data_IF_864484890066
#
_entry.id   IF_864484890066
#
_cell.length_a   1.000
_cell.length_b   1.000
_cell.length_c   1.000
_cell.angle_alpha   90.00
_cell.angle_beta   90.00
_cell.angle_gamma   90.00
#
_symmetry.space_group_name_H-M   'P 1'
#
loop_
_entity.id
_entity.type
_entity.pdbx_description
1 polymer ?
#
# COMPACT_ATOMS: atom_id res chain seq x y z
N UNK A 1 -25.25 6.84 -9.06
CA UNK A 1 -24.73 5.32 -8.43
C UNK A 1 -23.32 5.47 -9.59
N UNK A 2 -22.22 4.77 -9.11
CA UNK A 2 -21.21 4.94 -9.56
C UNK A 2 -21.51 3.59 -10.78
N UNK A 3 -22.51 2.78 -10.49
CA UNK A 3 -21.72 1.27 -10.99
C UNK A 3 -21.99 2.05 -13.06
N UNK A 4 -23.07 3.03 -13.08
CA UNK A 4 -23.13 3.36 -14.48
C UNK A 4 -22.15 4.31 -15.54
N UNK A 5 -20.78 4.44 -15.09
CA UNK A 5 -19.78 5.18 -15.10
C UNK A 5 -18.53 4.62 -14.59
N UNK A 6 -18.56 3.56 -13.69
CA UNK A 6 -17.40 3.16 -13.12
C UNK A 6 -17.82 1.69 -13.10
N UNK A 7 -16.74 0.43 -12.97
CA UNK A 7 -16.89 -0.92 -12.96
C UNK A 7 -15.76 -0.67 -11.94
N UNK A 8 -16.36 -2.18 -11.26
CA UNK A 8 -15.50 -2.44 -9.83
C UNK A 8 -15.16 -4.16 -9.84
N UNK A 9 -13.96 -4.22 -9.61
CA UNK A 9 -13.30 -5.48 -9.86
C UNK A 9 -12.81 -5.54 -8.64
N UNK A 10 -12.68 -7.04 -7.78
CA UNK A 10 -11.37 -7.61 -7.22
C UNK A 10 -10.73 -8.74 -7.26
N UNK A 11 -9.35 -8.57 -6.84
CA UNK A 11 -8.35 -9.76 -7.08
C UNK A 11 -8.05 -9.39 -8.41
N UNK A 12 -7.33 -8.60 -8.98
CA UNK A 12 -7.16 -8.71 -10.42
C UNK A 12 -5.55 -8.75 -10.30
N UNK A 13 -4.83 -9.82 -11.21
CA UNK A 13 -3.57 -9.51 -11.60
C UNK A 13 -4.01 -8.29 -12.34
N UNK A 14 -2.45 -7.29 -12.86
CA UNK A 14 -1.64 -5.97 -12.61
C UNK A 14 -2.31 -6.88 -14.66
N UNK A 15 -1.33 -7.76 -15.02
CA UNK A 15 -1.57 -8.18 -16.59
C UNK A 15 -2.56 -8.09 -17.36
N UNK A 16 -3.36 -8.55 -16.70
CA UNK A 16 -5.05 -9.03 -17.31
C UNK A 16 -5.44 -7.42 -17.18
N UNK A 17 -5.25 -6.79 -15.76
CA UNK A 17 -5.65 -5.15 -16.02
C UNK A 17 -5.42 -4.42 -17.15
N UNK A 18 -3.90 -4.47 -17.16
CA UNK A 18 -3.67 -3.60 -18.20
C UNK A 18 -2.86 -4.05 -20.07
N UNK A 19 -3.66 -5.33 -19.70
CA UNK A 19 -3.16 -6.29 -21.26
C UNK A 19 -2.08 -6.47 -22.13
N UNK A 20 -1.37 -6.59 -20.80
CA UNK A 20 0.24 -7.09 -21.53
C UNK A 20 0.56 -8.21 -21.08
N UNK A 21 1.99 -9.11 -21.16
CA UNK A 21 2.20 -10.37 -20.77
C UNK A 21 2.76 -10.52 -19.47
N UNK A 22 2.43 -11.55 -19.01
CA UNK A 22 2.61 -11.69 -17.53
C UNK A 22 4.30 -11.40 -17.42
N UNK A 23 5.17 -11.91 -18.31
CA UNK A 23 6.47 -12.18 -18.59
C UNK A 23 7.04 -10.41 -18.56
N UNK A 24 6.48 -9.29 -18.90
CA UNK A 24 6.39 -7.75 -18.74
C UNK A 24 6.58 -7.24 -17.49
N UNK A 25 6.35 -7.85 -16.69
CA UNK A 25 5.67 -7.35 -15.41
C UNK A 25 6.75 -8.16 -14.09
N UNK A 26 8.20 -8.49 -14.64
CA UNK A 26 8.89 -9.37 -13.87
C UNK A 26 9.49 -8.30 -12.69
N UNK A 27 9.38 -6.94 -12.78
CA UNK A 27 10.01 -6.37 -11.64
C UNK A 27 8.91 -5.60 -11.15
N UNK A 28 7.84 -5.74 -10.56
CA UNK A 28 6.75 -5.58 -9.89
C UNK A 28 6.86 -6.28 -8.33
N UNK A 29 7.01 -5.70 -7.50
CA UNK A 29 6.77 -6.39 -6.37
C UNK A 29 5.58 -7.04 -5.81
N UNK A 30 4.71 -6.87 -6.83
CA UNK A 30 3.24 -7.60 -6.48
C UNK A 30 2.56 -8.03 -8.14
N UNK A 31 1.56 -8.88 -7.87
CA UNK A 31 1.12 -9.11 -9.10
C UNK A 31 -0.84 -9.07 -9.13
N UNK A 32 -1.17 -8.94 -7.77
CA UNK A 32 -2.37 -8.82 -7.52
C UNK A 32 -2.83 -7.36 -6.78
N UNK A 33 -4.22 -6.75 -7.74
CA UNK A 33 -4.49 -5.54 -7.02
C UNK A 33 -5.78 -6.01 -6.08
N UNK A 34 -5.97 -5.61 -4.94
CA UNK A 34 -7.24 -5.68 -4.23
C UNK A 34 -8.15 -5.47 -4.71
N UNK A 35 -8.74 -4.15 -5.13
CA UNK A 35 -9.67 -3.68 -6.02
C UNK A 35 -8.80 -2.60 -6.77
N UNK A 36 -9.60 -3.15 -8.60
CA UNK A 36 -9.66 -1.91 -9.45
C UNK A 36 -11.02 -1.39 -9.70
N UNK A 37 -10.71 0.02 -9.98
CA UNK A 37 -12.07 0.95 -10.73
C UNK A 37 -11.21 0.72 -11.59
N UNK A 38 -12.50 0.57 -13.03
CA UNK A 38 -12.45 1.35 -14.50
C UNK A 38 -13.21 2.10 -14.95
N UNK A 39 -13.30 3.12 -15.40
CA UNK A 39 -14.41 3.91 -16.06
C UNK A 39 -14.80 3.30 -16.92
N UNK A 40 -16.17 3.15 -17.17
CA UNK A 40 -16.63 2.90 -18.59
C UNK A 40 -16.68 3.30 -19.78
N UNK A 41 -15.92 2.49 -20.73
CA UNK A 41 -16.42 3.94 -22.29
C UNK A 41 -14.43 4.53 -21.80
N UNK A 42 -14.08 4.94 -20.86
CA UNK A 42 -12.93 5.50 -20.72
C UNK A 42 -11.72 5.33 -20.53
N UNK A 43 -10.67 6.03 -20.19
CA UNK A 43 -9.53 5.46 -19.90
C UNK A 43 -8.84 5.39 -18.19
N UNK A 44 -9.75 5.94 -17.19
CA UNK A 44 -9.54 6.33 -16.00
C UNK A 44 -9.33 4.64 -15.57
N UNK A 45 -8.39 4.26 -15.05
CA UNK A 45 -7.64 3.29 -13.85
C UNK A 45 -7.62 3.92 -12.91
N UNK A 46 -8.05 2.80 -11.62
CA UNK A 46 -8.03 3.36 -10.24
C UNK A 46 -7.48 1.55 -9.49
N UNK A 47 -6.17 1.78 -8.72
CA UNK A 47 -5.91 0.90 -8.11
C UNK A 47 -6.02 0.85 -6.54
N UNK A 48 -6.81 0.17 -5.94
CA UNK A 48 -6.47 0.02 -4.14
C UNK A 48 -5.89 -1.78 -4.02
N UNK A 49 -5.18 -0.78 -3.26
CA UNK A 49 -4.31 -1.90 -1.94
C UNK A 49 -4.76 -2.02 -0.68
N UNK A 50 -5.20 -2.83 -0.27
CA UNK A 50 -5.99 -2.96 1.08
C UNK A 50 -5.27 -3.67 2.20
N UNK A 51 -4.98 -3.81 3.48
CA UNK A 51 -4.20 -3.87 4.18
C UNK A 51 -4.85 -3.86 6.02
N UNK A 52 -4.64 -5.33 6.36
CA UNK A 52 -5.43 -5.74 8.05
C UNK A 52 -4.50 -6.92 8.36
N UNK A 53 -2.99 -6.67 9.05
CA UNK A 53 -2.27 -7.67 9.77
C UNK A 53 -3.36 -8.13 10.79
N UNK A 54 -3.17 -9.39 10.80
CA UNK A 54 -3.95 -10.09 12.05
C UNK A 54 -2.67 -11.19 12.73
N UNK A 55 -1.38 -10.73 12.39
CA UNK A 55 -0.83 -11.34 13.19
C UNK A 55 0.37 -10.26 14.16
N UNK A 56 1.36 -10.51 14.81
CA UNK A 56 2.30 -9.74 15.53
C UNK A 56 3.67 -9.29 15.04
N UNK A 57 3.40 -9.80 14.17
CA UNK A 57 4.79 -9.28 13.28
C UNK A 57 5.28 -7.87 13.00
N UNK A 58 5.70 -7.24 13.49
CA UNK A 58 5.09 -5.45 13.20
C UNK A 58 6.15 -5.23 12.18
N UNK A 59 7.80 -5.98 12.30
CA UNK A 59 8.48 -5.38 10.90
C UNK A 59 8.54 -5.72 9.79
N UNK A 60 7.91 -6.72 9.58
CA UNK A 60 7.80 -7.60 8.95
C UNK A 60 6.43 -6.98 8.00
N UNK A 61 4.99 -6.91 8.70
CA UNK A 61 3.88 -6.13 8.46
C UNK A 61 4.19 -4.76 7.72
N UNK A 62 4.69 -3.98 8.46
CA UNK A 62 5.53 -2.74 8.81
C UNK A 62 6.11 -2.58 7.08
N UNK A 63 6.92 -3.30 6.86
CA UNK A 63 7.80 -3.91 5.30
C UNK A 63 7.09 -4.37 4.40
N UNK A 64 5.73 -5.33 4.47
CA UNK A 64 4.61 -5.81 3.88
C UNK A 64 3.84 -3.97 3.41
N UNK A 65 3.31 -3.11 4.02
CA UNK A 65 3.02 -1.83 3.96
C UNK A 65 3.71 -1.26 3.07
N UNK A 66 4.76 -0.90 3.32
CA UNK A 66 5.89 -0.03 2.36
C UNK A 66 6.00 -1.30 0.84
N UNK A 67 5.50 -2.13 0.98
CA UNK A 67 5.66 -2.82 -0.13
C UNK A 67 4.17 -2.33 -0.95
N UNK A 68 3.36 -2.03 -0.42
CA UNK A 68 2.12 -1.68 -1.08
C UNK A 68 2.29 -0.59 -2.03
N UNK A 69 2.85 0.44 -1.03
CA UNK A 69 3.26 1.72 -1.35
C UNK A 69 3.59 1.55 -2.76
N UNK A 70 5.29 1.00 -2.95
CA UNK A 70 6.21 1.01 -4.22
C UNK A 70 5.05 0.01 -5.50
N UNK A 71 4.35 -0.72 -5.04
CA UNK A 71 3.05 -1.91 -5.51
C UNK A 71 2.29 -0.07 -6.53
N UNK A 72 1.80 0.62 -5.73
CA UNK A 72 0.84 1.28 -6.29
C UNK A 72 1.19 2.81 -6.90
N UNK A 73 3.19 3.32 -7.13
CA UNK A 73 4.15 3.80 -8.01
C UNK A 73 4.11 2.88 -9.22
N UNK A 74 4.39 1.19 -8.57
CA UNK A 74 4.43 1.03 -10.03
C UNK A 74 3.59 0.66 -11.10
N UNK A 75 1.93 0.89 -10.35
CA UNK A 75 0.54 0.98 -11.14
C UNK A 75 1.05 1.87 -11.80
N UNK A 76 1.06 2.91 -10.91
CA UNK A 76 1.35 4.52 -11.76
C UNK A 76 2.11 3.99 -13.27
N UNK A 77 3.15 3.41 -13.14
CA UNK A 77 3.77 3.50 -14.25
C UNK A 77 2.96 2.85 -15.74
N UNK A 78 2.04 2.03 -14.91
CA UNK A 78 1.22 1.23 -16.10
C UNK A 78 0.23 1.74 -16.56
N UNK A 79 -0.07 3.35 -16.43
CA UNK A 79 -1.39 3.59 -16.29
C UNK A 79 -2.39 4.02 -15.82
N UNK A 80 -2.28 3.57 -14.34
CA UNK A 80 -3.25 4.03 -13.67
C UNK A 80 -3.56 5.54 -13.22
N UNK A 81 -4.40 6.00 -12.97
CA UNK A 81 -5.00 7.28 -13.05
C UNK A 81 -4.22 7.85 -11.97
N UNK A 82 -4.88 7.37 -10.70
CA UNK A 82 -4.15 6.98 -9.04
C UNK A 82 -4.10 5.58 -8.71
N UNK A 83 -3.47 5.18 -7.47
CA UNK A 83 -3.16 4.27 -6.67
C UNK A 83 -3.70 5.01 -5.15
N UNK A 84 -4.58 3.96 -4.14
CA UNK A 84 -4.19 4.00 -2.94
C UNK A 84 -3.60 2.48 -2.27
N UNK A 85 -3.33 2.82 -1.19
CA UNK A 85 -3.27 2.55 -0.15
C UNK A 85 -3.69 2.73 1.22
N UNK A 86 -5.06 1.32 1.17
CA UNK A 86 -5.55 1.78 3.06
C UNK A 86 -5.06 0.66 3.92
N UNK A 87 -4.43 0.95 4.83
CA UNK A 87 -4.24 0.20 5.40
C UNK A 87 -4.85 0.61 7.40
N UNK A 88 -5.87 -0.72 7.80
CA UNK A 88 -6.33 -0.65 8.93
C UNK A 88 -5.51 -1.49 10.04
N UNK A 89 -5.21 -1.02 11.18
CA UNK A 89 -4.63 -2.05 12.14
C UNK A 89 -5.61 -1.66 13.69
N UNK A 90 -5.37 -2.93 14.30
CA UNK A 90 -6.02 -2.80 15.74
C UNK A 90 -5.21 -2.93 16.70
N UNK A 91 -3.79 -2.75 16.70
CA UNK A 91 -2.86 -2.73 17.62
C UNK A 91 -2.12 -1.64 17.97
N UNK A 92 -1.94 -0.68 18.81
CA UNK A 92 -1.41 0.31 19.03
C UNK A 92 0.20 0.47 19.17
N UNK A 93 0.85 -1.33 18.89
CA UNK A 93 2.16 -0.98 18.46
C UNK A 93 2.57 -1.10 17.06
N UNK A 94 1.44 -0.64 16.33
CA UNK A 94 1.97 -0.52 14.88
C UNK A 94 2.35 1.14 14.73
N UNK A 95 1.66 2.05 15.76
CA UNK A 95 1.34 3.75 15.92
C UNK A 95 2.31 4.50 17.42
N UNK A 96 2.09 4.03 18.11
CA UNK A 96 2.77 4.89 19.24
C UNK A 96 3.08 3.45 20.39
N UNK A 97 2.45 2.21 21.13
CA UNK A 97 2.94 1.61 22.12
C UNK A 97 4.11 0.70 21.88
N UNK A 98 5.00 1.05 20.85
CA UNK A 98 6.34 0.29 20.69
C UNK A 98 7.35 1.16 21.14
N UNK A 99 8.68 0.86 21.69
CA UNK A 99 9.53 1.26 22.27
C UNK A 99 10.59 1.71 21.40
N UNK A 100 10.72 0.50 20.12
CA UNK A 100 11.38 0.95 18.94
C UNK A 100 10.78 2.56 18.30
N UNK A 101 11.48 3.04 17.96
CA UNK A 101 11.13 4.50 17.26
C UNK A 101 12.41 5.03 16.26
N UNK A 102 13.19 4.17 15.86
CA UNK A 102 14.49 3.64 14.52
C UNK A 102 14.36 3.39 13.50
N UNK A 103 14.66 3.49 12.51
CA UNK A 103 14.59 2.21 11.14
C UNK A 103 13.41 1.91 10.55
N UNK A 104 12.72 1.39 10.37
CA UNK A 104 11.01 1.02 9.88
C UNK A 104 10.22 1.63 10.94
N UNK A 105 10.34 1.46 12.27
CA UNK A 105 9.29 1.66 13.03
C UNK A 105 8.91 3.49 13.16
N UNK A 106 10.48 3.93 12.68
CA UNK A 106 10.38 5.99 12.46
C UNK A 106 9.12 6.14 11.45
N UNK A 107 9.16 5.35 10.33
CA UNK A 107 7.77 5.92 9.42
C UNK A 107 6.55 5.64 9.69
N UNK A 108 6.17 4.65 10.77
CA UNK A 108 5.00 4.66 11.31
C UNK A 108 4.76 4.80 12.85
N UNK A 109 5.31 5.63 13.49
CA UNK A 109 5.70 6.04 15.12
C UNK A 109 6.02 7.80 15.10
N UNK A 110 6.89 7.61 14.22
CA UNK A 110 7.54 9.13 14.60
C UNK A 110 7.24 10.55 13.56
N UNK A 111 6.34 9.98 12.93
CA UNK A 111 5.87 10.73 11.31
C UNK A 111 7.17 11.67 10.37
N UNK A 112 8.44 10.34 10.51
CA UNK A 112 9.04 10.60 9.54
C UNK A 112 8.73 10.26 8.17
N UNK A 113 9.00 10.52 6.98
CA UNK A 113 9.02 10.87 5.91
C UNK A 113 9.17 9.29 5.05
N UNK A 114 8.33 8.65 4.60
CA UNK A 114 8.73 7.38 4.07
C UNK A 114 9.07 7.58 2.65
N UNK A 115 10.41 7.56 2.54
CA UNK A 115 11.19 7.74 0.76
C UNK A 115 12.62 6.73 0.75
N UNK A 116 12.86 7.08 -0.34
CA UNK A 116 13.86 6.24 -0.62
C UNK A 116 14.28 4.79 -0.52
N UNK A 117 15.22 4.30 -0.52
CA UNK A 117 15.67 2.90 0.06
C UNK A 117 15.39 2.63 1.29
N UNK A 118 14.33 1.48 1.36
CA UNK A 118 14.15 0.81 2.65
C UNK A 118 14.73 -0.38 2.56
N UNK A 119 15.40 -0.98 3.97
CA UNK A 119 15.71 -2.37 3.78
C UNK A 119 14.80 -3.35 4.93
N UNK A 120 14.67 -4.34 4.29
CA UNK A 120 13.60 -5.63 5.34
C UNK A 120 14.68 -5.68 6.37
N UNK A 121 13.62 -5.26 7.71
CA UNK A 121 14.30 -5.10 8.69
C UNK A 121 14.76 -6.60 9.92
N UNK A 122 14.14 -8.07 8.88
CA UNK A 122 14.24 -8.99 9.62
C UNK A 122 14.64 -10.34 8.23
N UNK A 123 15.00 -11.07 8.41
CA UNK A 123 15.40 -12.45 7.50
C UNK A 123 16.64 -12.32 7.29
N UNK A 124 17.09 -13.45 6.52
CA UNK A 124 18.87 -13.61 5.97
C UNK A 124 18.89 -12.87 4.79
N UNK A 125 17.82 -13.04 3.97
CA UNK A 125 17.96 -12.42 2.60
C UNK A 125 17.77 -10.87 2.97
N UNK A 126 19.00 -9.90 2.43
CA UNK A 126 18.19 -8.63 2.45
C UNK A 126 17.89 -7.99 0.97
N UNK A 127 16.34 -7.77 1.50
CA UNK A 127 15.28 -7.11 0.63
C UNK A 127 15.17 -5.95 0.33
N UNK A 128 15.08 -5.21 -0.89
CA UNK A 128 15.16 -3.82 -0.40
C UNK A 128 13.62 -3.23 -1.39
N UNK A 129 13.48 -2.40 -0.79
CA UNK A 129 12.16 -1.32 -1.44
C UNK A 129 12.84 0.04 -1.97
N UNK A 130 12.72 -0.03 -2.94
CA UNK A 130 12.86 1.54 -3.77
C UNK A 130 11.40 2.50 -3.74
N UNK A 131 11.17 3.31 -2.91
CA UNK A 131 10.30 4.16 -3.42
C UNK A 131 10.91 5.96 -4.26
N UNK A 132 9.96 5.85 -5.47
CA UNK A 132 10.27 7.12 -6.27
C UNK A 132 9.86 8.41 -5.44
N UNK A 133 8.75 8.41 -4.81
CA UNK A 133 7.79 9.02 -4.25
C UNK A 133 8.02 9.31 -2.45
N UNK A 134 7.91 10.60 -1.91
CA UNK A 134 8.08 11.07 -0.56
C UNK A 134 6.18 10.66 0.00
N UNK A 135 6.35 9.80 0.95
CA UNK A 135 5.33 9.41 1.82
C UNK A 135 5.20 10.01 3.43
N UNK A 136 3.84 10.07 3.81
CA UNK A 136 3.81 10.44 5.39
C UNK A 136 2.46 9.35 5.87
N UNK A 137 3.03 8.80 6.76
CA UNK A 137 1.86 7.88 7.68
C UNK A 137 0.98 9.07 8.83
N UNK A 138 -0.20 8.91 8.28
CA UNK A 138 -0.72 10.12 9.43
C UNK A 138 -2.04 9.11 9.72
N UNK A 139 -1.67 8.74 10.71
CA UNK A 139 -2.79 7.36 11.27
C UNK A 139 -4.44 8.47 11.92
N UNK A 140 -4.96 8.02 11.77
CA UNK A 140 -6.39 8.64 11.88
C UNK A 140 -7.06 7.10 12.74
N UNK A 141 -8.03 7.82 13.76
CA UNK A 141 -8.86 7.01 14.45
C UNK A 141 -10.28 6.00 13.50
N UNK A 142 -11.04 5.57 13.94
CA UNK A 142 -11.90 4.74 13.22
C UNK A 142 -12.94 5.15 14.28
N UNK A 143 -14.10 6.14 13.56
CA UNK A 143 -15.12 6.62 14.69
C UNK A 143 -16.03 5.16 14.96
N UNK A 144 -16.83 5.26 15.96
CA UNK A 144 -17.20 4.03 16.95
C UNK A 144 -16.91 2.51 17.01
N UNK A 145 -15.59 2.82 16.98
CA UNK A 145 -14.90 1.55 17.41
C UNK A 145 -13.87 1.67 18.39
N UNK A 146 -13.23 0.32 19.09
CA UNK A 146 -12.25 0.53 20.55
C UNK A 146 -11.02 1.85 19.68
N UNK A 147 -10.83 2.23 21.00
CA UNK A 147 -9.68 3.08 20.89
C UNK A 147 -8.16 2.69 20.06
N UNK A 148 -8.26 1.02 19.82
CA UNK A 148 -6.94 0.94 19.07
C UNK A 148 -6.77 0.67 18.05
N UNK A 149 -8.11 0.26 17.13
CA UNK A 149 -8.20 0.80 15.70
C UNK A 149 -7.74 1.95 14.70
N UNK A 150 -7.20 1.80 14.42
CA UNK A 150 -6.43 3.07 13.05
C UNK A 150 -6.41 2.55 11.83
N UNK A 151 -6.78 3.54 11.43
CA UNK A 151 -5.94 3.52 9.61
C UNK A 151 -5.03 4.56 9.52
N UNK A 152 -4.88 4.55 7.92
CA UNK A 152 -4.27 5.48 7.09
C UNK A 152 -4.50 5.51 5.54
N UNK A 153 -4.56 6.33 4.90
CA UNK A 153 -4.69 6.46 3.74
C UNK A 153 -3.20 6.96 3.19
N UNK A 154 -2.80 6.57 1.90
CA UNK A 154 -1.89 7.17 0.94
C UNK A 154 -2.38 7.33 -0.62
N UNK A 155 -2.11 8.36 -1.01
CA UNK A 155 -3.00 8.09 -2.47
C UNK A 155 -1.82 8.61 -3.19
N UNK A 156 -1.52 7.65 -4.02
CA UNK A 156 -0.36 7.96 -5.05
C UNK A 156 -0.76 8.79 -6.27
N UNK A 157 0.12 9.67 -6.56
CA UNK A 157 -0.70 10.58 -7.77
C UNK A 157 0.65 10.91 -8.57
N UNK A 158 1.05 10.86 -10.07
CA UNK A 158 1.78 11.20 -10.64
C UNK A 158 1.74 12.80 -10.66
#
# INVERSE_FOLDING_TARGET
>A
QLGDFYTVKFERHIADVIQKDKKELKDTVKHEIDIVIQEVGGNAKYGIELKFPTNGQYPEQMFSFIKDVRFCEQMLNYGFTETYCLTVVDDAKFYNKGTKKDDIYSFFRTKATLEGTIVKPTGKDTQLIELSGEYQIKWQQIFNTSEEYRYYLIAVKL
#
